data_IF_022287331965
#
_entry.id   IF_022287331965
#
_cell.length_a   1.000
_cell.length_b   1.000
_cell.length_c   1.000
_cell.angle_alpha   90.00
_cell.angle_beta   90.00
_cell.angle_gamma   90.00
#
_symmetry.space_group_name_H-M   'P 1'
#
loop_
_entity.id
_entity.type
_entity.pdbx_description
1 polymer ?
#
# COMPACT_ATOMS: atom_id res chain seq x y z
N UNK A 1 -13.55 -42.10 -13.69
CA UNK A 1 -14.94 -41.41 -13.16
C UNK A 1 -14.49 -40.91 -11.52
N UNK A 2 -13.55 -40.85 -10.81
CA UNK A 2 -13.17 -39.75 -9.44
C UNK A 2 -12.46 -38.14 -9.82
N UNK A 3 -12.12 -38.05 -11.12
CA UNK A 3 -12.20 -36.83 -11.09
C UNK A 3 -12.59 -35.84 -11.53
N UNK A 4 -13.72 -35.59 -11.37
CA UNK A 4 -14.87 -34.61 -11.56
C UNK A 4 -15.65 -34.17 -9.84
N UNK A 5 -15.07 -34.72 -8.87
CA UNK A 5 -15.62 -35.31 -7.71
C UNK A 5 -15.08 -34.12 -6.51
N UNK A 6 -12.81 -33.87 -7.40
CA UNK A 6 -12.28 -33.14 -6.78
C UNK A 6 -12.60 -31.66 -7.02
N UNK A 7 -12.95 -31.37 -7.97
CA UNK A 7 -13.27 -29.81 -8.67
C UNK A 7 -14.45 -29.49 -8.02
N UNK A 8 -15.67 -29.62 -7.12
CA UNK A 8 -16.78 -29.38 -6.70
C UNK A 8 -16.18 -28.87 -5.35
N UNK A 9 -15.29 -30.11 -4.52
CA UNK A 9 -14.72 -29.37 -3.52
C UNK A 9 -13.94 -28.60 -3.39
N UNK A 10 -12.92 -28.15 -4.15
CA UNK A 10 -11.86 -26.92 -3.96
C UNK A 10 -12.41 -25.76 -4.45
N UNK A 11 -13.29 -25.91 -5.44
CA UNK A 11 -14.54 -24.78 -5.72
C UNK A 11 -14.98 -24.15 -4.50
N UNK A 12 -15.58 -25.36 -3.60
CA UNK A 12 -16.24 -24.63 -2.53
C UNK A 12 -16.11 -24.45 -1.23
N UNK A 13 -14.57 -24.70 -1.44
CA UNK A 13 -13.53 -24.01 -0.44
C UNK A 13 -13.06 -22.88 -0.76
N UNK A 14 -12.84 -22.69 -1.96
CA UNK A 14 -12.46 -21.48 -2.33
C UNK A 14 -13.38 -20.46 -2.03
N UNK A 15 -14.84 -20.87 -2.45
CA UNK A 15 -15.79 -19.68 -2.25
C UNK A 15 -16.32 -20.24 -0.79
N UNK A 16 -15.87 -20.62 0.01
CA UNK A 16 -16.03 -20.41 1.27
C UNK A 16 -14.87 -19.64 2.33
N UNK A 17 -13.54 -19.70 1.86
CA UNK A 17 -12.66 -18.88 2.12
C UNK A 17 -12.92 -17.61 1.60
N UNK A 18 -13.30 -17.62 0.29
CA UNK A 18 -13.14 -16.09 -0.04
C UNK A 18 -14.45 -15.06 0.55
N UNK A 19 -15.24 -15.88 0.92
CA UNK A 19 -16.90 -15.51 1.62
C UNK A 19 -16.38 -15.16 3.27
N UNK A 20 -15.66 -16.11 4.06
CA UNK A 20 -14.79 -15.75 5.14
C UNK A 20 -13.91 -14.26 5.03
N UNK A 21 -13.03 -14.25 4.19
CA UNK A 21 -12.41 -13.33 4.02
C UNK A 21 -13.44 -11.62 4.03
N UNK A 22 -13.61 -11.81 2.51
CA UNK A 22 -15.26 -10.44 3.07
C UNK A 22 -16.04 -10.59 3.85
N UNK A 23 -16.27 -10.93 4.49
CA UNK A 23 -16.86 -11.00 5.87
C UNK A 23 -16.16 -10.44 7.03
N UNK A 24 -15.26 -11.38 6.82
CA UNK A 24 -14.06 -10.07 7.91
C UNK A 24 -13.49 -8.94 7.91
N UNK A 25 -13.17 -8.85 6.28
CA UNK A 25 -13.29 -7.40 5.82
C UNK A 25 -14.20 -6.33 6.14
N UNK A 26 -15.44 -6.43 5.91
CA UNK A 26 -16.72 -5.93 6.17
C UNK A 26 -16.78 -5.66 7.96
N UNK A 27 -16.80 -6.62 8.68
CA UNK A 27 -16.81 -6.66 10.09
C UNK A 27 -15.62 -5.97 10.48
N UNK A 28 -14.26 -5.83 9.98
CA UNK A 28 -12.93 -4.99 10.17
C UNK A 28 -13.42 -3.67 9.76
N UNK A 29 -14.21 -3.03 8.90
CA UNK A 29 -14.50 -1.93 8.45
C UNK A 29 -15.53 -1.09 9.07
N UNK A 30 -16.73 -2.12 9.97
CA UNK A 30 -17.37 -2.00 10.78
C UNK A 30 -16.86 -1.31 11.86
N UNK A 31 -16.15 -2.25 12.61
CA UNK A 31 -15.72 -1.74 13.87
C UNK A 31 -14.20 -0.47 13.50
N UNK A 32 -13.86 -0.40 12.73
CA UNK A 32 -12.70 0.57 12.45
C UNK A 32 -13.21 1.61 12.43
N UNK A 33 -14.18 1.74 11.52
CA UNK A 33 -15.11 3.44 11.71
C UNK A 33 -16.06 3.55 13.08
N UNK A 34 -16.34 2.75 13.66
CA UNK A 34 -16.78 3.15 14.68
C UNK A 34 -16.38 3.05 16.00
N UNK A 35 -14.76 2.57 16.43
CA UNK A 35 -13.83 3.05 17.14
C UNK A 35 -13.45 4.49 17.18
N UNK A 36 -13.14 5.04 18.21
CA UNK A 36 -12.23 6.31 17.86
C UNK A 36 -12.20 7.31 18.96
N UNK A 37 -12.02 8.15 19.13
CA UNK A 37 -11.52 9.04 20.48
C UNK A 37 -12.68 9.52 20.93
N UNK A 38 -13.65 9.77 20.08
CA UNK A 38 -15.06 10.29 20.99
C UNK A 38 -15.87 9.23 20.96
N UNK A 39 -16.32 8.63 22.19
CA UNK A 39 -17.22 7.78 22.03
C UNK A 39 -18.85 7.97 21.00
N UNK A 40 -19.09 7.92 19.94
CA UNK A 40 -20.43 7.75 19.11
C UNK A 40 -21.12 6.89 19.14
N UNK A 41 -22.41 6.81 18.94
CA UNK A 41 -23.38 5.65 19.33
C UNK A 41 -22.88 4.79 17.95
N UNK A 42 -23.36 3.62 17.85
CA UNK A 42 -23.26 3.10 16.71
C UNK A 42 -24.29 2.97 15.88
N UNK A 43 -25.40 3.53 15.92
CA UNK A 43 -26.49 3.74 15.19
C UNK A 43 -26.66 4.98 14.53
N UNK A 44 -26.13 6.21 15.31
CA UNK A 44 -25.84 7.61 15.10
C UNK A 44 -24.41 7.43 13.68
N UNK A 45 -23.55 6.67 13.86
CA UNK A 45 -22.18 6.77 12.89
C UNK A 45 -22.73 6.09 11.56
N UNK A 46 -23.88 4.72 11.55
CA UNK A 46 -24.19 4.37 10.56
C UNK A 46 -25.81 5.19 9.95
N UNK A 47 -26.01 5.95 10.41
CA UNK A 47 -26.88 6.97 10.26
C UNK A 47 -26.67 7.81 9.02
N UNK A 48 -25.42 8.43 9.94
CA UNK A 48 -24.57 9.63 9.24
C UNK A 48 -23.83 9.29 8.09
N UNK A 49 -23.16 7.96 7.89
CA UNK A 49 -22.66 6.93 6.72
C UNK A 49 -23.83 6.79 6.07
N UNK A 50 -25.05 6.52 6.25
CA UNK A 50 -25.88 5.88 5.28
C UNK A 50 -26.74 7.18 4.32
N UNK A 51 -27.17 8.11 5.12
CA UNK A 51 -27.94 9.24 5.09
C UNK A 51 -26.53 9.97 4.03
N UNK A 52 -25.40 10.10 4.00
CA UNK A 52 -24.16 10.32 3.28
C UNK A 52 -24.15 9.98 1.82
N UNK A 53 -24.64 8.56 1.75
CA UNK A 53 -24.36 7.62 0.54
C UNK A 53 -25.71 7.97 -0.16
N UNK A 54 -26.28 8.51 0.59
CA UNK A 54 -27.97 9.26 -0.27
C UNK A 54 -28.79 8.06 -0.31
N UNK A 55 -29.03 7.76 1.03
CA UNK A 55 -29.70 6.69 1.39
C UNK A 55 -31.06 7.91 1.92
N UNK A 56 -32.68 7.40 2.33
CA UNK A 56 -33.46 8.74 2.71
C UNK A 56 -33.35 8.00 3.86
N UNK A 57 -32.30 8.62 5.09
CA UNK A 57 -32.22 8.03 6.34
C UNK A 57 -32.38 9.99 6.98
N UNK A 58 -33.26 9.85 7.97
CA UNK A 58 -33.42 11.39 8.91
C UNK A 58 -32.11 11.19 9.72
N UNK A 59 -31.09 12.07 9.73
CA UNK A 59 -30.15 12.80 10.34
C UNK A 59 -30.97 12.98 11.27
N UNK A 60 -31.02 13.03 12.68
CA UNK A 60 -32.18 13.33 13.48
C UNK A 60 -31.48 14.56 14.43
N UNK A 61 -31.22 14.71 15.44
CA UNK A 61 -30.29 15.67 15.91
C UNK A 61 -28.91 14.88 16.66
N UNK A 62 -28.45 14.29 15.51
CA UNK A 62 -27.08 14.35 15.44
C UNK A 62 -26.35 15.56 15.54
N UNK A 63 -24.85 15.65 16.43
CA UNK A 63 -24.69 17.26 16.51
C UNK A 63 -23.60 17.12 15.18
N UNK A 64 -23.19 18.76 14.59
CA UNK A 64 -22.56 19.30 13.54
C UNK A 64 -20.78 18.11 14.01
N UNK A 65 -20.74 18.66 15.39
CA UNK A 65 -19.36 17.73 15.43
C UNK A 65 -19.37 16.06 15.04
N UNK A 66 -20.56 15.73 15.71
CA UNK A 66 -20.30 14.42 15.17
C UNK A 66 -20.29 13.85 14.13
N UNK A 67 -21.31 14.59 13.57
CA UNK A 67 -20.89 14.05 11.90
C UNK A 67 -19.63 14.67 10.89
N UNK A 68 -19.04 15.50 11.55
CA UNK A 68 -17.88 15.78 10.94
C UNK A 68 -16.51 14.90 11.37
N UNK A 69 -16.71 14.71 12.62
CA UNK A 69 -15.13 13.17 13.02
C UNK A 69 -15.80 12.14 12.25
N UNK A 70 -16.72 11.51 12.16
CA UNK A 70 -17.54 10.59 11.26
C UNK A 70 -17.39 10.50 9.60
N UNK A 71 -17.27 11.73 9.05
CA UNK A 71 -17.46 11.68 7.23
C UNK A 71 -16.72 12.34 6.98
N UNK A 72 -15.81 13.10 7.89
CA UNK A 72 -14.61 14.09 7.44
C UNK A 72 -13.30 13.15 8.00
N UNK A 73 -13.92 13.08 9.43
CA UNK A 73 -12.25 11.78 9.63
C UNK A 73 -11.93 10.46 9.99
N UNK A 74 -12.91 9.69 10.32
CA UNK A 74 -12.95 8.32 10.39
C UNK A 74 -13.32 7.33 9.13
N UNK A 75 -14.33 7.67 8.48
CA UNK A 75 -14.23 6.83 7.36
C UNK A 75 -13.35 7.38 6.08
N UNK A 76 -12.68 8.42 5.57
CA UNK A 76 -11.71 8.77 5.11
C UNK A 76 -10.87 7.81 5.44
N UNK A 77 -9.90 8.18 6.61
CA UNK A 77 -8.91 6.85 7.36
C UNK A 77 -9.06 5.53 6.78
N UNK A 78 -10.30 4.96 7.20
CA UNK A 78 -10.56 3.64 7.28
C UNK A 78 -10.61 3.36 5.54
N UNK A 79 -11.58 4.25 4.60
CA UNK A 79 -10.80 3.76 2.89
C UNK A 79 -9.44 3.89 2.75
N UNK A 80 -9.10 5.01 3.28
CA UNK A 80 -7.52 4.67 2.94
C UNK A 80 -7.14 3.70 3.51
N UNK A 81 -6.78 3.40 4.55
CA UNK A 81 -6.50 2.01 5.53
C UNK A 81 -6.86 0.61 4.47
N UNK A 82 -8.09 0.78 3.52
CA UNK A 82 -8.53 -0.07 2.82
C UNK A 82 -7.72 -0.22 1.39
N UNK A 83 -7.64 0.73 0.67
CA UNK A 83 -6.90 1.38 -0.24
C UNK A 83 -4.90 0.65 -0.55
N UNK A 84 -4.64 1.44 0.74
CA UNK A 84 -3.17 1.10 1.15
C UNK A 84 -3.23 -0.45 1.39
N UNK A 85 -3.47 -1.33 1.82
CA UNK A 85 -3.82 -2.19 2.45
C UNK A 85 -3.80 -3.27 0.98
N UNK A 86 -5.34 -2.54 0.31
CA UNK A 86 -4.78 -3.56 -1.09
C UNK A 86 -3.91 -3.04 -1.63
N UNK A 87 -2.86 -2.18 -1.58
CA UNK A 87 -1.99 -2.00 -2.95
C UNK A 87 -0.77 -2.50 -2.27
N UNK A 88 -0.51 -2.39 -1.38
CA UNK A 88 0.62 -3.69 -0.16
C UNK A 88 0.36 -4.59 -0.78
N UNK A 89 -0.78 -5.31 -0.34
CA UNK A 89 -0.85 -6.83 -0.92
C UNK A 89 -0.42 -7.05 -1.72
N UNK A 90 -1.18 -6.53 -3.50
CA UNK A 90 -0.66 -6.68 -4.32
C UNK A 90 0.92 -6.65 -4.72
N UNK A 91 1.22 -5.68 -4.15
CA UNK A 91 2.86 -5.21 -4.61
C UNK A 91 3.54 -6.52 -3.91
N UNK A 92 2.85 -6.82 -2.53
CA UNK A 92 3.77 -8.15 -1.83
C UNK A 92 3.08 -9.71 -2.75
N UNK A 93 2.17 -9.54 -3.70
CA UNK A 93 1.28 -10.69 -4.45
C UNK A 93 2.57 -10.63 -5.33
N UNK A 94 2.52 -9.82 -6.26
CA UNK A 94 3.14 -9.10 -7.93
C UNK A 94 4.92 -9.44 -7.36
N UNK A 95 5.94 -9.22 -6.18
CA UNK A 95 6.83 -9.30 -5.90
C UNK A 95 7.37 -10.89 -5.61
N UNK A 96 6.61 -11.58 -4.79
CA UNK A 96 6.86 -12.90 -4.11
C UNK A 96 6.61 -13.65 -5.59
N UNK A 97 6.09 -13.61 -6.66
CA UNK A 97 5.29 -14.26 -7.65
C UNK A 97 6.94 -14.17 -8.85
N UNK A 98 6.92 -12.89 -9.02
CA UNK A 98 8.35 -12.49 -10.27
C UNK A 98 9.77 -13.16 -9.40
N UNK A 99 9.71 -12.91 -8.31
CA UNK A 99 11.14 -13.35 -7.63
C UNK A 99 11.19 -14.93 -7.86
N UNK A 100 9.69 -15.79 -7.65
CA UNK A 100 9.66 -16.92 -7.16
C UNK A 100 9.88 -17.72 -5.38
N UNK A 101 9.93 -16.54 -4.73
CA UNK A 101 10.38 -16.51 -3.30
C UNK A 101 9.38 -15.83 -2.19
N UNK A 102 8.72 -16.80 -1.32
CA UNK A 102 7.54 -16.42 -0.95
C UNK A 102 7.94 -15.73 0.74
N UNK A 103 9.53 -15.30 0.79
CA UNK A 103 10.04 -14.41 1.74
C UNK A 103 9.93 -12.42 0.89
N UNK A 104 9.94 -12.79 -0.25
CA UNK A 104 10.15 -11.10 -1.01
C UNK A 104 8.86 -10.30 -0.55
N UNK A 105 9.73 -8.98 -0.30
CA UNK A 105 9.16 -8.12 -0.51
C UNK A 105 9.13 -6.89 -0.72
N UNK A 106 8.64 -5.82 -1.61
CA UNK A 106 8.53 -4.93 -2.74
C UNK A 106 9.18 -3.93 -2.48
N UNK A 107 9.98 -3.83 -1.21
CA UNK A 107 10.93 -2.75 -0.33
C UNK A 107 12.07 -3.48 -0.53
N UNK A 108 12.55 -4.29 -1.51
CA UNK A 108 13.94 -5.05 -2.00
C UNK A 108 14.09 -3.46 -2.86
N UNK A 109 13.40 -3.04 -4.08
CA UNK A 109 13.94 -2.33 -4.64
C UNK A 109 14.51 -0.84 -4.24
N UNK A 110 14.81 -0.33 -2.89
CA UNK A 110 14.96 0.54 -2.10
C UNK A 110 14.08 1.51 -2.49
N UNK A 111 12.87 1.38 -2.88
CA UNK A 111 11.81 2.48 -2.55
C UNK A 111 11.16 2.94 -1.36
N UNK A 112 11.32 2.53 -0.05
CA UNK A 112 11.33 3.01 0.83
C UNK A 112 12.46 3.91 1.48
N UNK A 113 14.10 3.49 1.12
CA UNK A 113 14.44 4.57 1.45
C UNK A 113 14.71 5.50 0.25
N UNK A 114 14.37 5.31 -0.81
CA UNK A 114 14.11 6.62 -1.53
C UNK A 114 13.02 6.95 -1.38
N UNK A 115 11.86 6.71 -0.88
CA UNK A 115 10.94 7.80 0.15
C UNK A 115 11.04 8.97 0.91
N UNK A 116 12.32 7.79 1.88
CA UNK A 116 12.62 8.57 3.02
C UNK A 116 13.88 9.76 2.76
N UNK A 117 14.59 9.19 1.62
CA UNK A 117 15.01 10.78 1.21
C UNK A 117 14.57 11.79 0.91
N UNK A 118 13.99 10.97 -0.11
CA UNK A 118 12.82 12.41 -0.53
C UNK A 118 11.73 13.45 0.13
N UNK A 119 11.45 12.69 1.47
CA UNK A 119 10.51 13.09 2.52
C UNK A 119 11.44 14.32 3.56
N UNK A 120 12.80 13.95 3.61
CA UNK A 120 13.76 14.16 4.56
C UNK A 120 13.77 15.66 3.22
N UNK A 121 14.83 15.84 2.65
CA UNK A 121 14.68 16.84 1.69
C UNK A 121 13.81 17.82 1.60
N UNK A 122 12.70 17.14 1.34
CA UNK A 122 11.47 18.60 1.15
C UNK A 122 11.10 18.79 3.15
N UNK A 123 11.27 18.44 3.66
CA UNK A 123 10.79 18.75 4.98
C UNK A 123 12.00 19.78 5.32
N UNK A 124 13.51 19.40 5.19
CA UNK A 124 14.35 20.33 5.71
C UNK A 124 14.43 21.51 4.91
N UNK A 125 14.41 21.45 3.41
CA UNK A 125 13.58 22.60 2.60
C UNK A 125 12.51 23.41 3.14
N UNK A 126 11.47 22.80 4.21
CA UNK A 126 10.30 23.80 4.27
C UNK A 126 9.52 23.41 3.66
N UNK A 127 9.34 22.97 2.37
CA UNK A 127 8.27 22.44 1.83
C UNK A 127 7.21 21.25 1.80
N UNK A 128 6.59 21.58 2.91
CA UNK A 128 5.35 21.44 3.34
C UNK A 128 4.47 20.15 3.04
N UNK A 129 4.02 21.31 1.71
CA UNK A 129 2.95 20.85 0.90
C UNK A 129 3.39 19.76 -0.01
N UNK A 130 4.54 19.78 -0.40
CA UNK A 130 5.76 18.60 -1.58
C UNK A 130 5.71 16.99 -0.96
N UNK A 131 5.82 16.88 0.23
CA UNK A 131 6.59 15.78 0.49
C UNK A 131 6.25 14.74 0.67
N UNK A 132 5.14 14.22 0.04
CA UNK A 132 4.57 13.44 -0.95
C UNK A 132 4.94 13.23 -2.32
N UNK A 133 5.31 14.20 -2.68
CA UNK A 133 5.90 14.42 -4.16
C UNK A 133 7.41 14.24 -4.11
N UNK A 134 7.78 14.89 -2.80
CA UNK A 134 9.20 14.52 -3.09
C UNK A 134 9.87 12.87 -2.55
N UNK A 135 9.04 12.26 -1.39
CA UNK A 135 8.81 10.76 -1.69
C UNK A 135 8.58 10.10 -2.94
N UNK A 136 7.75 10.55 -3.32
CA UNK A 136 7.28 9.41 -4.45
C UNK A 136 8.77 9.75 -5.69
N UNK A 137 9.01 10.63 -5.93
CA UNK A 137 9.95 11.22 -7.13
C UNK A 137 11.37 10.16 -6.43
N UNK A 138 11.57 10.21 -4.60
CA UNK A 138 12.56 9.67 -4.49
C UNK A 138 12.71 7.88 -4.40
N UNK A 139 11.97 7.22 -4.35
CA UNK A 139 11.07 6.23 -4.52
C UNK A 139 11.53 5.75 -5.77
N UNK A 140 10.98 6.28 -6.98
CA UNK A 140 11.51 6.59 -8.32
C UNK A 140 12.80 6.57 -8.85
N UNK A 141 13.53 6.97 -7.69
CA UNK A 141 15.00 7.06 -8.19
C UNK A 141 15.87 6.30 -7.78
N UNK A 142 15.05 5.54 -6.58
CA UNK A 142 15.76 4.67 -5.64
C UNK A 142 15.55 3.17 -6.93
N UNK A 143 14.41 3.17 -7.16
CA UNK A 143 14.11 1.97 -8.05
C UNK A 143 14.88 1.96 -9.11
N UNK A 144 14.86 2.82 -9.99
CA UNK A 144 15.79 3.29 -11.09
C UNK A 144 17.08 3.03 -11.05
N UNK A 145 17.53 3.77 -10.06
CA UNK A 145 19.00 3.08 -9.39
C UNK A 145 18.93 1.67 -9.28
N UNK A 146 17.90 1.16 -8.56
CA UNK A 146 18.24 -0.39 -8.53
C UNK A 146 18.47 -1.43 -9.35
N UNK A 147 17.42 -1.05 -10.25
CA UNK A 147 17.20 -1.87 -11.81
C UNK A 147 18.77 -1.42 -12.78
N UNK A 148 19.55 -0.15 -12.46
CA UNK A 148 20.38 0.13 -13.66
C UNK A 148 21.38 -0.79 -13.32
N UNK A 149 21.74 -0.75 -11.67
CA UNK A 149 22.99 -1.52 -10.94
C UNK A 149 22.61 -3.00 -11.19
N UNK A 150 21.33 -3.39 -10.87
CA UNK A 150 20.80 -5.26 -10.80
C UNK A 150 21.05 -5.61 -12.54
N UNK A 151 21.09 -4.23 -13.50
CA UNK A 151 20.95 -5.01 -14.98
C UNK A 151 22.52 -4.95 -15.77
N UNK A 152 23.88 -4.35 -15.00
CA UNK A 152 24.79 -3.86 -15.34
C UNK A 152 25.79 -5.53 -15.62
N UNK A 153 24.99 -6.60 -15.26
CA UNK A 153 26.13 -8.13 -15.65
C UNK A 153 24.81 -8.74 -16.57
N UNK A 154 24.28 -7.48 -17.83
CA UNK A 154 23.09 -8.27 -18.79
C UNK A 154 22.79 -9.38 -18.43
N UNK A 155 22.42 -9.92 -17.40
CA UNK A 155 20.96 -10.55 -16.92
C UNK A 155 20.69 -9.96 -15.32
N UNK A 156 19.50 -9.50 -15.69
CA UNK A 156 18.91 -9.47 -14.03
C UNK A 156 18.06 -11.18 -13.64
N UNK A 157 19.26 -10.90 -12.28
CA UNK A 157 19.14 -12.10 -11.50
C UNK A 157 18.62 -11.62 -10.22
N UNK A 158 17.56 -12.47 -9.58
CA UNK A 158 16.56 -12.47 -8.03
C UNK A 158 18.45 -12.02 -7.10
N UNK A 159 19.50 -12.52 -7.09
CA UNK A 159 20.41 -12.54 -6.10
C UNK A 159 21.02 -10.71 -6.88
N UNK A 160 21.01 -10.37 -8.01
CA UNK A 160 21.46 -8.96 -8.37
C UNK A 160 20.80 -8.30 -7.84
N UNK A 161 19.23 -8.40 -7.98
CA UNK A 161 17.93 -7.44 -7.81
C UNK A 161 18.43 -7.22 -6.02
N UNK A 162 18.30 -7.94 -5.60
CA UNK A 162 18.56 -8.16 -4.18
C UNK A 162 20.23 -7.47 -3.28
N UNK A 163 20.82 -7.66 -4.26
CA UNK A 163 22.50 -7.05 -3.44
C UNK A 163 22.36 -5.49 -4.06
N UNK A 164 22.17 -4.89 -5.19
CA UNK A 164 21.71 -3.78 -5.77
C UNK A 164 20.54 -2.94 -4.95
N UNK A 165 19.50 -3.62 -4.45
CA UNK A 165 18.29 -3.29 -3.36
C UNK A 165 19.24 -2.73 -2.54
N UNK A 166 20.10 -3.44 -1.56
CA UNK A 166 20.61 -3.09 -0.38
C UNK A 166 21.97 -2.49 -0.42
N UNK A 167 22.50 -2.39 -1.55
CA UNK A 167 23.17 -1.32 -1.73
C UNK A 167 22.70 -0.18 -1.88
N UNK A 168 22.03 0.05 -2.90
CA UNK A 168 21.07 1.67 -3.07
C UNK A 168 20.39 1.61 -1.46
N UNK A 169 19.62 1.42 -0.97
CA UNK A 169 18.92 1.30 0.76
C UNK A 169 20.11 2.02 1.33
N UNK A 170 21.38 1.51 1.67
CA UNK A 170 22.16 1.90 2.57
C UNK A 170 23.11 3.30 2.04
N UNK A 171 22.89 4.01 0.34
CA UNK A 171 23.68 4.41 0.02
C UNK A 171 22.56 5.96 0.65
N UNK A 172 21.55 5.35 0.39
CA UNK A 172 19.80 6.53 0.34
C UNK A 172 19.45 6.87 2.13
N UNK A 173 19.93 5.84 2.91
CA UNK A 173 19.50 6.36 4.16
C UNK A 173 21.05 7.00 4.86
N UNK A 174 22.19 6.40 4.25
CA UNK A 174 23.48 7.51 4.46
C UNK A 174 22.85 8.66 3.69
N UNK A 175 22.91 9.55 2.92
CA UNK A 175 22.26 10.78 2.43
C UNK A 175 21.03 11.01 3.36
N UNK A 176 20.40 10.76 3.90
CA UNK A 176 19.16 11.49 4.46
C UNK A 176 19.94 11.32 6.41
N UNK A 177 20.50 10.59 6.79
CA UNK A 177 21.42 11.03 7.77
C UNK A 177 22.27 12.28 7.46
N UNK A 178 23.29 12.13 6.58
CA UNK A 178 24.35 13.27 6.28
C UNK A 178 23.28 14.62 6.51
N UNK A 179 22.13 14.66 5.42
CA UNK A 179 21.45 16.07 5.41
C UNK A 179 20.91 16.12 6.58
N UNK A 180 20.15 15.49 7.38
CA UNK A 180 19.53 15.55 8.76
C UNK A 180 20.79 16.09 9.71
N UNK A 181 22.20 15.34 9.81
CA UNK A 181 23.23 16.03 10.63
C UNK A 181 22.98 17.40 10.16
N UNK A 182 23.50 17.51 8.98
CA UNK A 182 24.45 19.40 8.61
C UNK A 182 22.90 20.37 8.75
N UNK A 183 21.67 20.11 8.07
CA UNK A 183 20.75 20.85 8.37
C UNK A 183 19.12 20.65 8.91
N UNK A 184 19.24 19.87 9.73
CA UNK A 184 17.84 19.65 10.86
C UNK A 184 18.01 20.60 11.81
N UNK A 185 16.72 21.07 12.10
CA UNK A 185 16.47 21.24 13.20
C UNK A 185 15.55 20.62 14.31
N UNK A 186 15.54 21.08 15.50
CA UNK A 186 14.65 19.53 16.39
C UNK A 186 13.49 19.34 15.93
N UNK A 187 13.07 20.08 15.27
CA UNK A 187 11.38 20.47 14.58
C UNK A 187 11.26 19.52 13.68
N UNK A 188 12.68 18.92 12.65
CA UNK A 188 12.72 18.65 11.57
C UNK A 188 12.79 17.13 11.74
N UNK A 189 13.86 16.60 12.31
CA UNK A 189 14.22 15.31 13.41
C UNK A 189 13.10 15.08 13.70
N UNK A 190 11.80 15.88 14.22
CA UNK A 190 10.97 15.02 15.08
C UNK A 190 9.90 14.82 14.02
N UNK A 191 9.35 15.67 13.07
CA UNK A 191 8.87 15.40 11.56
C UNK A 191 9.20 14.32 10.83
N UNK A 192 10.39 14.38 10.68
CA UNK A 192 10.94 13.39 10.03
C UNK A 192 10.70 11.81 10.82
N UNK A 193 11.22 11.65 11.67
CA UNK A 193 10.77 10.55 12.93
C UNK A 193 9.31 10.04 12.63
N UNK A 194 8.07 11.18 12.56
CA UNK A 194 6.77 10.95 13.00
C UNK A 194 6.60 10.05 11.10
N UNK A 195 7.24 10.67 10.39
CA UNK A 195 6.52 10.49 9.25
C UNK A 195 7.55 9.20 8.74
N UNK A 196 8.44 8.76 8.83
CA UNK A 196 8.92 7.73 8.64
C UNK A 196 8.03 6.55 9.58
N UNK A 197 7.64 6.46 10.42
CA UNK A 197 6.63 5.50 11.29
C UNK A 197 5.93 5.15 10.41
N UNK A 198 4.96 6.40 9.50
CA UNK A 198 3.63 5.60 8.63
C UNK A 198 2.57 6.55 9.80
N UNK A 199 1.54 6.74 8.94
CA UNK A 199 0.33 7.12 9.65
C UNK A 199 -0.51 7.41 8.76
N UNK A 200 -2.47 7.18 9.38
CA UNK A 200 -3.68 7.29 8.52
C UNK A 200 -3.90 8.59 9.32
N UNK A 201 -3.32 8.86 10.05
CA UNK A 201 -4.32 10.41 11.21
C UNK A 201 -3.92 11.57 10.01
N UNK A 202 -5.60 12.18 10.38
CA UNK A 202 -5.43 13.55 9.60
C UNK A 202 -5.83 13.22 8.28
N UNK A 203 -6.00 12.14 7.46
CA UNK A 203 -6.59 11.97 6.31
C UNK A 203 -7.92 12.68 5.40
N UNK A 204 -8.31 13.20 4.51
CA UNK A 204 -9.21 13.62 4.39
C UNK A 204 -9.20 13.47 2.65
N UNK A 205 -10.88 13.70 2.36
CA UNK A 205 -11.33 13.05 1.35
C UNK A 205 -10.25 13.22 0.19
N UNK A 206 -9.64 14.47 -0.07
CA UNK A 206 -8.92 14.62 -1.29
C UNK A 206 -7.62 13.69 -1.31
N UNK A 207 -7.53 12.74 -0.17
CA UNK A 207 -6.31 12.27 -0.45
C UNK A 207 -6.62 11.33 -0.80
N UNK A 208 -7.22 10.60 -0.72
CA UNK A 208 -8.09 9.38 -1.54
C UNK A 208 -7.71 9.50 -3.23
N UNK A 209 -7.84 10.33 -3.63
CA UNK A 209 -7.96 10.09 -4.85
C UNK A 209 -6.87 9.46 -6.01
N UNK A 210 -5.85 10.14 -5.55
CA UNK A 210 -4.76 9.31 -5.96
C UNK A 210 -4.24 7.98 -5.99
N UNK A 211 -4.34 7.94 -4.47
CA UNK A 211 -3.88 6.51 -4.24
C UNK A 211 -5.67 5.35 -4.95
N UNK A 212 -6.45 5.68 -4.77
CA UNK A 212 -7.90 5.23 -5.64
C UNK A 212 -7.69 5.06 -6.91
N UNK A 213 -7.12 5.76 -7.70
CA UNK A 213 -7.00 5.46 -8.88
C UNK A 213 -5.70 4.76 -9.31
N UNK A 214 -4.61 4.85 -8.52
CA UNK A 214 -3.12 4.40 -8.68
C UNK A 214 -3.52 2.68 -8.59
N UNK A 215 -4.00 2.33 -7.51
CA UNK A 215 -4.42 1.17 -7.05
C UNK A 215 -5.11 0.24 -7.52
N UNK A 216 -6.33 1.04 -8.23
CA UNK A 216 -7.47 0.60 -8.63
C UNK A 216 -7.07 0.36 -10.12
N UNK A 217 -6.00 0.84 -10.80
CA UNK A 217 -5.50 0.54 -12.38
C UNK A 217 -4.45 -0.61 -11.79
N UNK A 218 -3.92 -0.50 -11.22
CA UNK A 218 -2.81 -1.74 -10.57
C UNK A 218 -3.67 -2.61 -10.91
N UNK A 219 -4.42 -3.03 -10.06
CA UNK A 219 -5.52 -3.81 -9.46
C UNK A 219 -5.80 -4.73 -11.05
N UNK A 220 -6.51 -3.71 -11.78
CA UNK A 220 -7.43 -4.11 -12.61
C UNK A 220 -6.34 -4.38 -13.84
N UNK A 221 -5.01 -4.17 -14.19
CA UNK A 221 -3.90 -4.68 -14.82
C UNK A 221 -3.42 -5.74 -13.94
N UNK A 222 -2.72 -6.23 -12.96
CA UNK A 222 -2.64 -7.24 -12.90
C UNK A 222 -3.33 -8.57 -12.56
N UNK A 223 -4.64 -8.35 -12.25
CA UNK A 223 -5.26 -9.65 -12.30
C UNK A 223 -5.77 -9.98 -13.51
N UNK A 224 -5.99 -9.32 -14.71
CA UNK A 224 -5.27 -9.99 -16.03
C UNK A 224 -4.39 -10.69 -16.32
N UNK A 225 -3.72 -10.40 -15.75
CA UNK A 225 -1.91 -11.37 -15.63
C UNK A 225 -1.51 -12.35 -14.62
N UNK A 226 -2.41 -13.29 -14.21
CA UNK A 226 -2.86 -14.55 -13.50
C UNK A 226 -1.50 -15.35 -14.03
N UNK A 227 -1.87 -15.50 -14.76
CA UNK A 227 -1.40 -16.86 -16.04
C UNK A 227 0.04 -16.57 -15.91
N UNK A 228 0.58 -15.51 -16.30
CA UNK A 228 1.99 -15.44 -16.46
C UNK A 228 2.52 -15.53 -15.09
N UNK A 229 1.83 -15.02 -13.74
CA UNK A 229 2.48 -14.64 -12.57
C UNK A 229 2.08 -16.58 -12.08
N UNK A 230 1.22 -17.04 -12.26
CA UNK A 230 1.51 -18.69 -12.31
C UNK A 230 2.38 -19.52 -12.60
N UNK A 231 2.94 -18.90 -13.93
CA UNK A 231 3.98 -19.27 -14.52
C UNK A 231 5.39 -18.96 -14.19
N UNK A 232 5.55 -17.53 -13.79
CA UNK A 232 6.83 -17.73 -13.18
C UNK A 232 6.86 -18.43 -11.81
N UNK A 233 5.73 -18.26 -11.21
CA UNK A 233 5.81 -19.74 -10.44
C UNK A 233 6.27 -20.61 -10.22
N UNK A 234 6.08 -21.50 -11.50
CA UNK A 234 7.03 -22.70 -11.79
C UNK A 234 8.49 -22.57 -12.01
N UNK A 235 8.88 -21.54 -11.69
CA UNK A 235 10.65 -21.23 -12.28
C UNK A 235 10.14 -20.41 -13.34
N UNK A 236 11.98 -20.28 -13.61
CA UNK A 236 12.34 -19.48 -15.04
C UNK A 236 12.14 -19.84 -16.56
N UNK A 237 13.18 -21.12 -16.17
CA UNK A 237 13.37 -22.11 -17.13
C UNK A 237 11.34 -22.98 -18.09
N UNK A 238 10.47 -22.92 -16.76
CA UNK A 238 9.27 -23.66 -17.21
C UNK A 238 8.29 -22.23 -18.14
N UNK A 239 8.49 -20.90 -17.18
CA UNK A 239 8.10 -19.39 -18.12
C UNK A 239 8.59 -19.36 -19.13
N UNK A 240 9.64 -19.61 -19.27
CA UNK A 240 10.49 -19.66 -20.67
C UNK A 240 9.82 -20.36 -21.73
N UNK A 241 9.67 -21.72 -21.39
CA UNK A 241 9.45 -22.52 -22.20
C UNK A 241 7.80 -22.48 -22.67
N UNK A 242 6.84 -21.80 -21.63
CA UNK A 242 5.61 -21.67 -21.95
C UNK A 242 5.45 -20.12 -22.63
N UNK A 243 6.50 -19.63 -23.39
CA UNK A 243 6.41 -18.32 -24.05
C UNK A 243 6.54 -17.03 -23.06
N UNK A 244 6.84 -16.89 -22.04
CA UNK A 244 6.59 -16.18 -21.57
C UNK A 244 8.30 -15.12 -21.50
N UNK A 245 8.33 -14.13 -21.80
CA UNK A 245 9.80 -13.52 -22.01
C UNK A 245 10.07 -12.66 -20.42
#
# INVERSE_FOLDING_TARGET
MLSKFSGSRRDLQFVLLLGILLATLGISLFLAVSMGSVAIALGDTYRIILSRLGFPLEIGEVSKSTLAIVWNMRFPRVLLGLIVGAGLSMCGSVMQSTVNNPIAEPYVLGISAGATLGATLSIILGLKVVISLGAFLGAILATIAVLIIASMQGRMTTSSLILSGTVVNALFLAFSNFIISVGANADSVMTIKFWTMGSLAGTTWSDLVLPTIVVGLALLFFSTQYRVFNAMMMGDEAALTLGIP
#
